data_IF_443297749919
#
_entry.id   IF_443297749919
#
_cell.length_a   1.000
_cell.length_b   1.000
_cell.length_c   1.000
_cell.angle_alpha   90.00
_cell.angle_beta   90.00
_cell.angle_gamma   90.00
#
_symmetry.space_group_name_H-M   'P 1'
#
loop_
_entity.id
_entity.type
_entity.pdbx_description
1 polymer ?
#
# COMPACT_ATOMS: atom_id res chain seq x y z
N UNK A 1 -63.80 -20.91 -66.12
CA UNK A 1 -63.04 -19.74 -66.33
C UNK A 1 -62.18 -19.75 -65.39
N UNK A 2 -61.15 -20.34 -65.44
CA UNK A 2 -59.68 -19.09 -65.80
C UNK A 2 -59.77 -18.09 -64.91
N UNK A 3 -58.71 -17.49 -64.38
CA UNK A 3 -57.38 -17.45 -64.91
C UNK A 3 -56.03 -17.12 -63.74
N UNK A 4 -55.37 -17.78 -64.24
CA UNK A 4 -53.28 -17.51 -63.87
C UNK A 4 -52.94 -16.88 -62.90
N UNK A 5 -51.49 -17.47 -62.67
CA UNK A 5 -50.84 -17.04 -61.24
C UNK A 5 -49.57 -15.69 -61.45
N UNK A 6 -49.69 -14.97 -60.46
CA UNK A 6 -48.57 -13.64 -60.64
C UNK A 6 -48.58 -13.47 -59.24
N UNK A 7 -47.46 -12.72 -58.24
CA UNK A 7 -45.74 -12.58 -59.14
C UNK A 7 -45.30 -12.18 -58.02
N UNK A 8 -44.07 -12.12 -58.41
CA UNK A 8 -42.89 -11.26 -57.68
C UNK A 8 -42.22 -11.87 -56.11
N UNK A 9 -40.86 -11.19 -55.92
CA UNK A 9 -39.97 -10.78 -56.22
C UNK A 9 -38.70 -10.49 -55.77
N UNK A 10 -37.20 -10.20 -56.32
CA UNK A 10 -36.47 -11.17 -55.57
C UNK A 10 -36.11 -10.25 -54.52
N UNK A 11 -35.31 -10.73 -53.19
CA UNK A 11 -34.65 -9.57 -52.20
C UNK A 11 -33.11 -10.15 -52.31
N UNK A 12 -32.53 -9.06 -52.42
CA UNK A 12 -30.94 -9.14 -52.83
C UNK A 12 -30.17 -9.74 -51.25
N UNK A 13 -29.06 -10.36 -51.44
CA UNK A 13 -28.33 -10.51 -50.03
C UNK A 13 -27.73 -9.29 -49.50
N UNK A 14 -28.22 -9.26 -48.15
CA UNK A 14 -27.80 -7.78 -47.16
C UNK A 14 -26.17 -8.19 -47.09
N UNK A 15 -26.07 -6.47 -47.89
CA UNK A 15 -24.65 -5.49 -47.34
C UNK A 15 -24.91 -6.04 -45.41
N UNK A 16 -23.66 -6.24 -44.93
CA UNK A 16 -23.31 -5.86 -43.50
C UNK A 16 -23.17 -4.69 -42.84
N UNK A 17 -24.21 -3.39 -42.87
CA UNK A 17 -23.76 -2.22 -42.20
C UNK A 17 -22.84 -2.70 -40.86
N UNK A 18 -21.82 -2.43 -41.58
CA UNK A 18 -20.70 -2.02 -40.18
C UNK A 18 -20.85 -0.50 -39.99
N UNK A 19 -21.29 -0.52 -39.45
CA UNK A 19 -21.13 0.78 -38.77
C UNK A 19 -21.01 0.19 -37.50
N UNK A 20 -20.07 1.34 -37.21
CA UNK A 20 -19.08 1.30 -35.34
C UNK A 20 -19.58 1.43 -34.79
N UNK A 21 -20.89 0.63 -34.25
CA UNK A 21 -21.69 1.14 -33.25
C UNK A 21 -20.49 0.97 -31.90
N UNK A 22 -19.77 1.76 -31.64
CA UNK A 22 -18.94 0.82 -30.14
C UNK A 22 -20.24 1.72 -28.89
N UNK A 23 -20.80 0.32 -28.47
CA UNK A 23 -21.72 0.18 -27.65
C UNK A 23 -21.53 1.33 -26.34
N UNK A 24 -22.56 2.44 -26.10
CA UNK A 24 -22.36 3.51 -25.08
C UNK A 24 -22.01 3.17 -23.67
N UNK A 25 -21.84 1.97 -23.33
CA UNK A 25 -21.88 1.32 -21.94
C UNK A 25 -19.78 0.96 -21.91
N UNK A 26 -19.20 1.00 -23.04
CA UNK A 26 -17.69 1.21 -22.61
C UNK A 26 -17.16 2.06 -22.46
N UNK A 27 -17.51 3.17 -22.46
CA UNK A 27 -16.73 4.25 -22.38
C UNK A 27 -17.27 4.80 -20.62
N UNK A 28 -18.40 4.31 -20.01
CA UNK A 28 -19.02 4.06 -18.95
C UNK A 28 -18.20 3.77 -18.17
N UNK A 29 -18.09 2.50 -18.16
CA UNK A 29 -16.93 1.33 -17.83
C UNK A 29 -15.76 1.63 -17.47
N UNK A 30 -14.95 2.25 -18.88
CA UNK A 30 -13.44 2.77 -18.33
C UNK A 30 -13.25 3.69 -17.76
N UNK A 31 -14.62 4.70 -17.97
CA UNK A 31 -14.03 6.00 -16.44
C UNK A 31 -14.91 5.39 -15.48
N UNK A 32 -15.56 4.56 -15.26
CA UNK A 32 -15.69 3.88 -13.74
C UNK A 32 -14.31 3.38 -13.42
N UNK A 33 -13.45 2.32 -14.31
CA UNK A 33 -12.30 1.43 -13.72
C UNK A 33 -11.34 2.26 -13.46
N UNK A 34 -11.34 3.73 -14.20
CA UNK A 34 -10.35 4.62 -13.91
C UNK A 34 -10.51 5.73 -12.63
N UNK A 35 -11.52 5.42 -12.08
CA UNK A 35 -12.00 6.15 -10.80
C UNK A 35 -11.22 5.34 -9.47
N UNK A 36 -11.09 4.25 -9.50
CA UNK A 36 -10.56 3.45 -8.67
C UNK A 36 -8.87 3.49 -8.43
N UNK A 37 -8.26 4.07 -9.13
CA UNK A 37 -6.94 4.59 -8.54
C UNK A 37 -6.58 5.60 -7.78
N UNK A 38 -7.39 5.08 -6.23
CA UNK A 38 -7.01 5.48 -4.64
C UNK A 38 -5.53 5.84 -4.67
N UNK A 39 -4.69 6.71 -4.58
CA UNK A 39 -3.57 6.68 -3.82
C UNK A 39 -3.79 5.73 -2.65
N UNK A 40 -3.21 4.77 -2.19
CA UNK A 40 -3.20 4.15 -1.05
C UNK A 40 -2.09 5.03 0.41
N UNK A 41 -2.41 5.61 0.95
CA UNK A 41 -1.73 5.97 1.94
C UNK A 41 -0.77 4.90 2.47
N UNK A 42 0.38 4.96 2.73
CA UNK A 42 1.01 3.98 3.70
C UNK A 42 0.57 4.50 4.68
N UNK A 43 0.24 2.82 5.55
CA UNK A 43 -0.06 2.61 6.49
C UNK A 43 1.39 2.43 7.16
N UNK A 44 1.41 3.32 8.78
CA UNK A 44 2.45 3.27 9.45
C UNK A 44 3.13 1.86 10.25
N UNK A 45 3.82 1.20 10.14
CA UNK A 45 4.25 0.14 10.95
C UNK A 45 4.64 0.93 12.81
N UNK A 46 4.21 0.36 13.22
CA UNK A 46 4.14 0.56 14.81
C UNK A 46 5.23 -0.57 15.40
N UNK A 47 6.52 0.10 16.05
CA UNK A 47 7.23 -0.74 16.78
C UNK A 47 7.33 -0.41 18.03
N UNK A 48 6.80 -2.07 18.74
CA UNK A 48 7.22 -1.56 20.67
C UNK A 48 7.73 -1.67 21.09
N UNK A 49 8.70 -0.99 22.21
CA UNK A 49 9.60 -1.46 22.81
C UNK A 49 9.35 -2.41 23.62
N UNK A 50 9.99 -2.94 24.60
CA UNK A 50 9.89 -3.99 25.10
C UNK A 50 9.02 -3.90 26.60
N UNK A 51 9.49 -2.30 27.08
CA UNK A 51 8.52 -1.83 28.39
C UNK A 51 7.80 -0.94 27.98
N UNK A 52 7.09 -0.71 26.39
CA UNK A 52 6.14 -0.16 26.33
C UNK A 52 4.78 -0.06 27.10
N UNK A 53 3.95 1.58 26.61
CA UNK A 53 2.39 0.83 27.21
C UNK A 53 1.80 -0.11 26.73
N UNK A 54 0.82 -0.50 27.28
CA UNK A 54 0.05 -1.46 26.68
C UNK A 54 -0.89 -1.10 25.80
N UNK A 55 -1.09 0.53 25.33
CA UNK A 55 -1.85 0.55 24.37
C UNK A 55 -0.88 0.24 23.32
N UNK A 56 0.12 0.98 23.08
CA UNK A 56 1.15 0.71 22.94
C UNK A 56 1.65 -0.42 21.61
N UNK A 57 1.90 -1.59 22.70
CA UNK A 57 1.51 -3.05 22.41
C UNK A 57 0.58 -3.50 22.18
N UNK A 58 -0.70 -3.26 22.43
CA UNK A 58 -2.08 -4.14 21.33
C UNK A 58 -1.87 -3.21 19.77
N UNK A 59 -0.87 -2.56 19.66
CA UNK A 59 -1.24 -1.87 18.04
C UNK A 59 -0.01 -2.44 17.52
N UNK A 60 1.16 -3.12 18.12
CA UNK A 60 2.25 -3.14 17.55
C UNK A 60 2.49 -4.00 16.51
N UNK A 61 3.08 -4.15 15.60
CA UNK A 61 3.73 -4.70 14.27
C UNK A 61 4.54 -5.72 14.41
N UNK A 62 5.82 -4.84 15.19
CA UNK A 62 6.41 -5.38 15.94
C UNK A 62 7.26 -5.17 17.41
N UNK A 63 7.05 -6.37 18.36
CA UNK A 63 7.12 -5.98 19.75
C UNK A 63 8.93 -6.63 19.67
N UNK A 64 9.65 -5.69 20.51
CA UNK A 64 10.87 -5.67 20.98
C UNK A 64 11.10 -6.74 22.10
N UNK A 65 12.21 -7.21 22.34
CA UNK A 65 12.23 -7.90 23.71
C UNK A 65 13.38 -6.87 24.53
N UNK A 66 14.01 -5.90 23.87
CA UNK A 66 14.53 -5.08 25.28
C UNK A 66 15.98 -5.54 24.80
N UNK A 67 16.64 -6.58 23.89
CA UNK A 67 17.80 -6.63 23.69
C UNK A 67 18.18 -7.08 21.50
N UNK A 68 19.14 -6.35 21.65
CA UNK A 68 19.63 -6.02 20.10
C UNK A 68 17.87 -5.16 19.50
N UNK A 69 17.15 -4.67 19.73
CA UNK A 69 15.99 -4.06 19.15
C UNK A 69 16.60 -3.41 17.89
N UNK A 70 17.44 -2.99 17.21
CA UNK A 70 18.11 -2.54 15.91
C UNK A 70 17.37 -3.83 14.94
N UNK A 71 17.17 -4.93 15.53
CA UNK A 71 16.89 -5.80 14.50
C UNK A 71 15.90 -6.34 13.97
N UNK A 72 14.80 -5.60 15.10
CA UNK A 72 12.70 -5.39 14.92
C UNK A 72 13.10 -3.75 13.96
N UNK A 73 13.76 -3.12 14.85
CA UNK A 73 13.28 -1.72 13.84
C UNK A 73 13.69 -1.75 12.50
N UNK A 74 14.72 -2.69 12.22
CA UNK A 74 15.49 -2.54 11.18
C UNK A 74 14.30 -3.54 10.29
N UNK A 75 13.98 -4.43 10.95
CA UNK A 75 13.13 -5.73 9.95
C UNK A 75 11.75 -4.90 9.65
N UNK A 76 11.03 -3.74 10.41
CA UNK A 76 9.91 -3.00 10.71
C UNK A 76 10.35 -2.11 9.14
N UNK A 77 11.19 -1.62 9.39
CA UNK A 77 11.57 -0.53 7.94
C UNK A 77 11.78 -1.09 6.55
N UNK A 78 12.34 -2.22 6.79
CA UNK A 78 12.51 -2.93 5.61
C UNK A 78 11.31 -3.51 5.07
N UNK A 79 10.07 -3.88 5.74
CA UNK A 79 9.10 -3.95 5.57
C UNK A 79 7.93 -2.98 4.94
N UNK A 80 8.84 -1.50 4.99
CA UNK A 80 7.73 -0.55 4.49
C UNK A 80 7.88 -0.38 2.78
N UNK A 81 6.80 0.22 2.62
CA UNK A 81 6.73 0.83 0.84
C UNK A 81 7.51 1.75 0.83
N UNK A 82 8.05 2.47 -0.27
CA UNK A 82 9.02 3.22 -0.55
C UNK A 82 8.00 5.07 -0.28
N UNK A 83 8.82 5.57 0.85
CA UNK A 83 8.18 6.34 1.54
C UNK A 83 7.39 6.30 2.92
N UNK A 84 7.37 5.00 2.97
CA UNK A 84 6.56 4.75 4.80
C UNK A 84 7.19 5.40 6.13
N UNK A 85 6.59 5.30 6.81
CA UNK A 85 6.76 5.39 8.17
C UNK A 85 6.75 4.52 9.34
N UNK A 86 8.04 3.84 10.21
CA UNK A 86 8.31 3.76 11.22
C UNK A 86 7.98 4.16 12.66
N UNK A 87 6.65 4.16 13.35
CA UNK A 87 6.34 4.90 14.83
C UNK A 87 6.68 4.10 15.76
N UNK A 88 7.96 4.34 16.46
CA UNK A 88 7.98 4.00 17.28
C UNK A 88 7.76 4.52 18.76
N UNK A 89 6.72 3.10 19.50
CA UNK A 89 5.92 3.71 20.82
C UNK A 89 6.82 4.27 22.00
N UNK A 90 6.62 4.62 23.31
CA UNK A 90 7.11 5.02 23.88
C UNK A 90 7.66 3.69 24.95
N UNK A 91 9.02 4.06 25.15
CA UNK A 91 10.02 3.20 25.99
C UNK A 91 11.43 3.53 25.54
N UNK A 92 11.87 2.08 25.76
CA UNK A 92 13.10 2.02 25.52
C UNK A 92 14.05 1.00 24.45
N UNK A 93 14.49 1.51 23.34
CA UNK A 93 15.12 0.24 22.31
C UNK A 93 16.72 0.31 22.80
N UNK A 94 16.77 -0.80 23.46
CA UNK A 94 18.22 -1.23 23.30
C UNK A 94 18.90 -1.57 22.09
N UNK A 95 19.30 -0.91 21.18
CA UNK A 95 20.15 -1.04 20.01
C UNK A 95 21.83 -0.98 20.34
N UNK A 96 22.08 -2.59 20.32
CA UNK A 96 23.85 -2.76 20.24
C UNK A 96 24.11 -3.00 18.86
N UNK A 97 23.37 -2.80 17.44
CA UNK A 97 23.72 -2.76 16.22
C UNK A 97 23.52 -1.12 15.64
N UNK A 98 23.54 -0.75 14.73
CA UNK A 98 23.20 0.66 14.01
C UNK A 98 21.92 0.08 13.45
N UNK A 99 21.22 1.57 13.50
CA UNK A 99 19.88 1.35 12.55
C UNK A 99 20.31 2.15 11.45
N UNK A 100 19.57 1.59 10.12
CA UNK A 100 20.03 2.62 8.97
C UNK A 100 18.70 2.69 8.35
N UNK A 101 18.13 3.59 8.76
CA UNK A 101 16.47 4.28 8.02
C UNK A 101 17.01 3.91 6.41
N UNK A 102 15.85 4.19 5.23
CA UNK A 102 16.30 3.75 3.70
C UNK A 102 16.12 5.09 3.54
N UNK A 103 16.31 5.43 2.39
CA UNK A 103 16.14 7.07 2.01
C UNK A 103 14.38 7.37 1.15
N UNK A 104 14.73 8.39 2.45
CA UNK A 104 12.69 8.58 1.95
C UNK A 104 11.68 8.16 3.17
N UNK A 105 12.32 7.39 4.07
CA UNK A 105 11.72 6.09 4.87
C UNK A 105 11.97 7.38 5.94
N UNK A 106 10.46 7.00 7.00
CA UNK A 106 10.34 8.40 8.42
C UNK A 106 10.80 7.50 9.63
N UNK A 107 11.60 7.75 10.48
CA UNK A 107 11.48 6.85 11.83
C UNK A 107 10.99 8.01 12.78
N UNK A 108 9.63 7.62 13.49
CA UNK A 108 8.80 8.64 14.36
C UNK A 108 8.88 8.70 15.68
N UNK A 109 9.33 8.63 16.60
CA UNK A 109 9.54 9.27 17.71
C UNK A 109 8.12 9.44 18.62
N UNK A 110 7.68 8.99 19.69
CA UNK A 110 6.43 9.81 20.47
C UNK A 110 6.86 11.24 21.03
N UNK A 111 7.82 11.83 21.14
CA UNK A 111 8.72 12.84 21.64
C UNK A 111 9.81 12.34 22.51
N UNK A 112 10.53 12.76 22.78
CA UNK A 112 12.18 13.29 23.47
C UNK A 112 11.73 12.43 24.79
N UNK A 113 11.08 12.54 25.34
CA UNK A 113 10.40 12.10 27.16
C UNK A 113 9.70 10.94 26.77
N UNK A 114 9.27 10.17 26.06
CA UNK A 114 8.55 9.32 25.56
C UNK A 114 9.13 7.75 25.00
N UNK A 115 10.24 8.28 23.82
CA UNK A 115 10.78 7.17 23.03
C UNK A 115 12.17 7.35 23.17
N UNK A 116 13.33 6.12 23.89
CA UNK A 116 14.84 6.27 23.97
C UNK A 116 15.19 5.33 22.71
N UNK A 117 16.17 5.75 22.55
CA UNK A 117 17.14 4.94 21.51
C UNK A 117 18.38 4.79 22.49
N UNK A 118 18.58 4.06 22.79
CA UNK A 118 19.74 3.56 23.68
C UNK A 118 20.77 2.66 22.91
N UNK A 119 21.89 3.83 22.27
CA UNK A 119 22.67 2.92 21.33
C UNK A 119 24.03 2.29 22.38
N UNK A 120 24.48 0.85 22.11
CA UNK A 120 25.62 0.43 22.51
C UNK A 120 26.19 -0.02 22.03
N UNK A 121 27.68 -0.27 22.56
CA UNK A 121 28.80 -0.59 21.55
C UNK A 121 29.66 0.28 20.41
N UNK A 122 29.03 0.13 19.03
CA UNK A 122 29.64 0.87 18.12
C UNK A 122 28.16 0.90 17.54
N UNK A 123 26.76 0.97 18.07
CA UNK A 123 25.56 1.13 17.29
C UNK A 123 25.17 2.76 16.93
N UNK A 124 25.08 3.04 15.57
CA UNK A 124 24.30 4.24 16.00
C UNK A 124 23.31 4.58 14.79
N UNK A 125 22.48 5.68 14.83
CA UNK A 125 21.58 6.29 13.84
C UNK A 125 22.50 6.51 12.51
N UNK A 126 22.37 5.64 11.46
CA UNK A 126 23.17 6.18 10.06
C UNK A 126 22.04 6.84 9.37
N UNK A 127 21.77 8.14 8.95
CA UNK A 127 21.15 8.73 8.06
C UNK A 127 21.88 9.15 7.62
N UNK A 128 21.89 8.90 6.04
CA UNK A 128 22.27 9.13 5.06
C UNK A 128 21.68 9.95 3.65
#
# INVERSE_FOLDING_TARGET
>A
MTVRPSSGMASPPGLPCTGRCWPRPLLVVAVLSLLLVQGVAAVPLVVAAGDSSPAFAAQADYTCDGIDDQVEIQAALAALPDGGTVILADGTFNCSGSVNPAAGTTLLGQGPDATFLKFSRNGRLNVS
#
